data_IF_818663604009
#
_entry.id   IF_818663604009
#
_cell.length_a   1.000
_cell.length_b   1.000
_cell.length_c   1.000
_cell.angle_alpha   90.00
_cell.angle_beta   90.00
_cell.angle_gamma   90.00
#
_symmetry.space_group_name_H-M   'P 1'
#
loop_
_entity.id
_entity.type
_entity.pdbx_description
1 polymer ?
#
# COMPACT_ATOMS: atom_id res chain seq x y z
N UNK A 1 9.82 18.45 7.16
CA UNK A 1 9.65 17.97 5.85
C UNK A 1 8.02 18.14 6.74
N UNK A 2 7.30 18.74 7.46
CA UNK A 2 6.24 19.00 7.58
C UNK A 2 4.84 19.88 6.67
N UNK A 3 5.33 19.73 5.58
CA UNK A 3 4.61 20.36 4.94
C UNK A 3 4.14 19.85 3.72
N UNK A 4 4.72 18.38 3.51
CA UNK A 4 4.46 17.44 2.25
C UNK A 4 3.75 16.59 2.36
N UNK A 5 2.46 17.07 1.56
CA UNK A 5 1.31 16.69 1.40
C UNK A 5 0.74 15.21 1.07
N UNK A 6 1.55 15.23 -0.41
CA UNK A 6 1.38 14.09 -1.34
C UNK A 6 3.24 13.65 -1.58
N UNK A 7 3.37 12.30 -1.32
CA UNK A 7 4.51 11.68 -1.78
C UNK A 7 4.20 10.66 -2.68
N UNK A 8 4.60 11.00 -3.63
CA UNK A 8 4.30 9.70 -4.85
C UNK A 8 6.13 8.94 -5.60
N UNK A 9 6.24 7.23 -5.16
CA UNK A 9 7.06 7.03 -5.19
C UNK A 9 6.80 5.79 -6.20
N UNK A 10 6.12 6.06 -7.13
CA UNK A 10 5.84 5.27 -8.21
C UNK A 10 6.86 4.94 -9.31
N UNK A 11 6.86 3.37 -9.66
CA UNK A 11 7.49 3.65 -10.27
C UNK A 11 9.29 2.98 -9.88
N UNK A 12 9.22 3.04 -8.76
CA UNK A 12 10.97 2.65 -7.94
C UNK A 12 10.75 1.07 -7.80
N UNK A 13 11.30 0.64 -8.64
CA UNK A 13 11.48 -0.79 -9.32
C UNK A 13 12.50 -1.28 -7.66
N UNK A 14 13.24 -1.04 -7.31
CA UNK A 14 14.35 -1.30 -6.41
C UNK A 14 14.00 -1.32 -4.85
N UNK A 15 12.37 -0.32 -4.76
CA UNK A 15 12.22 -0.03 -3.27
C UNK A 15 12.12 -1.47 -2.55
N UNK A 16 13.11 -1.86 -1.65
CA UNK A 16 12.43 -3.04 -1.12
C UNK A 16 11.45 -2.52 0.45
N UNK A 17 12.09 -1.60 0.88
CA UNK A 17 11.44 -1.20 2.36
C UNK A 17 11.72 0.73 2.42
N UNK A 18 10.62 1.15 2.75
CA UNK A 18 10.39 2.45 3.16
C UNK A 18 11.82 2.77 4.51
N UNK A 19 12.04 4.14 4.88
CA UNK A 19 12.72 4.18 5.63
C UNK A 19 12.10 4.39 7.19
N UNK A 20 12.97 3.67 8.88
CA UNK A 20 11.91 3.99 9.62
C UNK A 20 12.08 4.92 10.33
N UNK A 21 11.44 5.71 10.99
CA UNK A 21 11.27 6.47 12.25
C UNK A 21 11.47 8.24 11.38
N UNK A 22 10.77 7.60 10.71
CA UNK A 22 10.30 9.40 9.45
C UNK A 22 8.79 9.11 10.25
N UNK A 23 8.32 10.22 10.76
CA UNK A 23 6.97 11.15 10.95
C UNK A 23 6.48 12.40 9.89
N UNK A 24 5.90 12.17 8.40
CA UNK A 24 5.71 13.49 7.63
C UNK A 24 4.49 13.34 8.12
N UNK A 25 4.04 14.50 9.04
CA UNK A 25 2.72 14.59 9.50
C UNK A 25 1.89 15.26 8.35
N UNK A 26 2.17 16.22 7.79
CA UNK A 26 1.22 16.72 6.64
C UNK A 26 1.05 15.56 5.85
N UNK A 27 1.50 14.42 5.48
CA UNK A 27 0.86 13.30 4.63
C UNK A 27 0.06 13.00 4.58
N UNK A 28 -0.79 13.06 3.34
CA UNK A 28 -2.24 12.56 3.22
C UNK A 28 -2.31 11.85 2.33
N UNK A 29 -1.88 12.04 1.11
CA UNK A 29 -1.40 10.59 -0.17
C UNK A 29 -0.28 10.60 -0.29
N UNK A 30 -0.30 8.64 -0.20
CA UNK A 30 1.36 7.58 -0.83
C UNK A 30 0.81 7.16 -2.02
N UNK A 31 1.68 7.13 -2.84
CA UNK A 31 1.14 6.17 -4.01
C UNK A 31 2.77 5.28 -3.78
N UNK A 32 2.56 4.10 -4.32
CA UNK A 32 3.49 2.73 -4.68
C UNK A 32 3.57 2.13 -5.39
N UNK A 33 2.66 2.59 -6.63
CA UNK A 33 1.96 2.04 -7.99
C UNK A 33 3.50 1.24 -8.76
N UNK A 34 3.19 0.45 -9.46
CA UNK A 34 4.42 -0.15 -10.23
C UNK A 34 6.07 -0.38 -9.11
N UNK A 35 5.79 -0.64 -7.69
CA UNK A 35 6.45 -1.41 -7.27
C UNK A 35 7.05 -2.42 -7.11
N UNK A 36 7.81 -2.96 -7.74
CA UNK A 36 7.32 -5.05 -7.36
C UNK A 36 7.89 -5.66 -6.14
N UNK A 37 9.24 -4.73 -5.25
CA UNK A 37 9.79 -5.64 -4.58
C UNK A 37 9.68 -5.02 -3.30
N UNK A 38 8.81 -3.90 -3.08
CA UNK A 38 8.15 -3.30 -2.12
C UNK A 38 7.69 -4.72 -0.87
N UNK A 39 8.09 -4.84 0.26
CA UNK A 39 7.89 -6.06 0.95
C UNK A 39 7.34 -5.57 2.41
N UNK A 40 7.33 -4.33 2.83
CA UNK A 40 7.01 -3.84 3.99
C UNK A 40 6.49 -2.72 4.21
N UNK A 41 5.66 -2.28 4.76
CA UNK A 41 4.99 -1.28 5.28
C UNK A 41 5.40 -0.40 6.36
N UNK A 42 6.64 0.31 6.32
CA UNK A 42 7.13 0.95 8.10
C UNK A 42 5.95 2.06 7.99
N UNK A 43 5.45 2.54 9.55
CA UNK A 43 4.76 3.82 9.80
C UNK A 43 5.57 4.87 9.50
N UNK A 44 5.14 6.05 8.13
CA UNK A 44 5.82 6.68 7.97
C UNK A 44 4.54 8.31 8.23
N UNK A 45 3.60 7.89 8.68
CA UNK A 45 2.78 9.00 8.82
C UNK A 45 1.11 8.52 9.40
N UNK A 46 0.78 9.18 10.04
CA UNK A 46 -0.72 9.23 10.91
C UNK A 46 -2.13 9.53 10.42
N UNK A 47 -1.36 10.41 8.91
CA UNK A 47 -2.37 11.13 8.40
C UNK A 47 -2.81 10.74 6.74
N UNK A 48 -2.43 9.60 6.67
CA UNK A 48 -2.86 9.29 5.28
C UNK A 48 -4.01 8.73 5.16
N UNK A 49 -4.58 9.97 4.24
CA UNK A 49 -5.75 9.45 4.01
C UNK A 49 -6.39 8.77 1.96
N UNK A 50 -5.06 8.85 1.62
CA UNK A 50 -4.92 8.05 0.48
C UNK A 50 -3.99 7.17 0.10
N UNK A 51 -4.08 5.84 -0.15
CA UNK A 51 -2.98 4.99 -0.50
C UNK A 51 -3.46 4.41 -1.94
N UNK A 52 -1.96 4.01 -2.82
CA UNK A 52 -2.20 3.84 -3.89
C UNK A 52 -1.14 3.01 -4.01
N UNK A 53 -1.29 1.53 -4.23
CA UNK A 53 -0.44 0.34 -4.10
C UNK A 53 -0.46 -0.87 -5.47
N UNK A 54 0.62 -1.60 -5.91
CA UNK A 54 0.45 -2.85 -6.75
C UNK A 54 0.12 -3.96 -6.11
N UNK A 55 -0.67 -4.57 -6.37
CA UNK A 55 -0.95 -5.75 -6.19
C UNK A 55 -0.10 -7.03 -5.78
N UNK A 56 1.35 -6.73 -5.71
CA UNK A 56 2.43 -7.93 -5.89
C UNK A 56 2.27 -7.58 -4.13
N UNK A 57 1.85 -6.26 -3.46
CA UNK A 57 2.65 -6.13 -1.56
C UNK A 57 1.38 -6.50 -1.04
N UNK A 58 0.43 -7.48 -1.39
CA UNK A 58 -0.36 -7.84 -0.10
C UNK A 58 -0.23 -8.75 1.50
N UNK A 59 -0.11 -9.77 1.04
CA UNK A 59 0.13 -10.74 2.20
C UNK A 59 0.34 -10.22 3.42
N UNK A 60 1.37 -9.16 3.75
CA UNK A 60 1.79 -8.97 4.94
C UNK A 60 1.85 -7.58 5.65
N UNK A 61 1.66 -6.33 4.19
CA UNK A 61 1.61 -4.67 3.95
C UNK A 61 0.43 -4.42 4.73
N UNK A 62 -0.81 -5.19 4.71
CA UNK A 62 -2.12 -4.48 5.25
C UNK A 62 -2.09 -4.34 6.63
N UNK A 63 -1.32 -5.00 7.25
CA UNK A 63 -1.73 -5.37 8.75
C UNK A 63 -0.69 -4.37 9.46
N UNK A 64 -0.47 -3.84 9.01
CA UNK A 64 0.85 -2.90 9.84
C UNK A 64 -0.08 -1.18 9.48
N UNK A 65 -0.57 -0.83 8.01
CA UNK A 65 -1.42 0.56 7.88
C UNK A 65 -2.10 0.81 8.83
N UNK A 66 -1.68 2.60 8.48
CA UNK A 66 -2.59 2.77 9.93
C UNK A 66 -3.86 3.73 9.17
N UNK A 67 -5.02 2.54 9.30
CA UNK A 67 -6.35 2.30 8.49
C UNK A 67 -7.14 3.81 9.00
N UNK A 68 -6.62 4.35 10.26
CA UNK A 68 -7.92 4.71 10.35
C UNK A 68 -8.45 6.08 10.36
N UNK A 69 -7.44 6.82 9.34
CA UNK A 69 -7.48 8.23 8.34
C UNK A 69 -8.13 7.72 6.97
N UNK A 70 -7.67 6.84 6.31
CA UNK A 70 -7.70 6.17 5.56
C UNK A 70 -9.08 6.44 4.52
N UNK A 71 -9.54 7.03 3.97
CA UNK A 71 -10.99 7.29 2.92
C UNK A 71 -10.39 6.47 1.18
N UNK A 72 -9.27 6.58 1.05
CA UNK A 72 -9.47 5.89 -0.59
C UNK A 72 -7.93 5.10 -0.62
N UNK A 73 -8.46 3.83 -1.02
CA UNK A 73 -7.36 2.99 -0.78
C UNK A 73 -7.30 2.18 -2.45
N UNK A 74 -6.49 2.55 -3.32
CA UNK A 74 -6.73 2.28 -4.71
C UNK A 74 -5.26 1.05 -4.86
N UNK A 75 -5.76 0.17 -5.53
CA UNK A 75 -4.98 -1.20 -5.72
C UNK A 75 -5.23 -1.48 -7.59
N UNK A 76 -3.91 -1.04 -7.80
CA UNK A 76 -3.61 -1.56 -9.18
C UNK A 76 -3.19 -2.58 -9.63
N UNK A 77 -3.71 -3.42 -10.70
CA UNK A 77 -3.47 -4.78 -10.89
C UNK A 77 -2.32 -4.61 -11.98
N UNK A 78 -1.06 -4.61 -12.12
CA UNK A 78 -0.12 -4.83 -12.97
C UNK A 78 -0.26 -6.35 -13.59
N UNK A 79 -0.96 -7.06 -14.16
CA UNK A 79 -0.58 -8.03 -14.84
C UNK A 79 -0.52 -7.95 -16.47
N UNK A 80 0.57 -8.66 -17.22
CA UNK A 80 0.81 -8.86 -18.59
C UNK A 80 1.41 -10.26 -18.55
N UNK A 81 1.60 -11.00 -17.71
CA UNK A 81 2.34 -12.72 -17.98
C UNK A 81 2.08 -13.77 -17.27
N UNK A 82 1.05 -13.38 -15.75
CA UNK A 82 1.20 -14.48 -14.97
C UNK A 82 -0.48 -14.79 -15.30
N UNK A 83 -1.43 -14.65 -15.97
CA UNK A 83 -2.67 -15.36 -15.36
C UNK A 83 -2.65 -16.44 -16.17
N UNK A 84 -2.15 -17.49 -15.87
CA UNK A 84 -2.15 -18.72 -15.93
C UNK A 84 -1.71 -19.59 -14.23
N UNK A 85 -2.55 -19.04 -13.40
CA UNK A 85 -2.52 -19.71 -12.18
C UNK A 85 -4.09 -19.31 -11.27
N UNK A 86 -5.03 -20.09 -11.08
CA UNK A 86 -5.75 -19.81 -10.15
C UNK A 86 -6.25 -19.44 -8.88
N UNK A 87 -5.18 -18.41 -8.51
CA UNK A 87 -5.34 -18.14 -7.16
C UNK A 87 -6.24 -16.85 -7.01
N UNK A 88 -7.07 -17.03 -6.19
CA UNK A 88 -7.86 -15.92 -6.29
C UNK A 88 -7.34 -14.29 -4.98
N UNK A 89 -6.60 -13.35 -5.48
CA UNK A 89 -5.46 -13.27 -4.69
C UNK A 89 -6.41 -11.71 -3.25
N UNK A 90 -7.90 -11.56 -3.74
CA UNK A 90 -8.63 -10.68 -3.11
C UNK A 90 -9.58 -11.59 -2.09
N UNK A 91 -9.52 -12.78 -1.57
CA UNK A 91 -9.62 -13.48 -0.54
C UNK A 91 -9.88 -12.65 0.81
N UNK A 92 -8.56 -12.55 1.15
CA UNK A 92 -8.10 -11.82 2.67
C UNK A 92 -8.66 -10.85 3.03
N UNK A 93 -8.88 -10.06 1.33
CA UNK A 93 -9.50 -8.41 1.80
C UNK A 93 -11.06 -8.28 1.77
N UNK A 94 -12.01 -9.67 1.27
CA UNK A 94 -13.01 -9.63 1.63
C UNK A 94 -13.58 -10.19 2.79
N UNK A 95 -12.67 -11.34 3.44
CA UNK A 95 -12.86 -11.91 4.82
C UNK A 95 -12.79 -10.78 5.70
N UNK A 96 -11.77 -9.85 5.46
CA UNK A 96 -11.31 -8.54 6.65
C UNK A 96 -12.48 -7.40 6.41
N UNK A 97 -13.19 -7.72 5.13
CA UNK A 97 -14.79 -6.45 4.99
C UNK A 97 -16.04 -7.42 5.52
N UNK A 98 -15.96 -8.57 5.58
CA UNK A 98 -17.01 -9.08 5.99
C UNK A 98 -16.97 -10.27 7.19
N UNK A 99 -16.65 -9.33 8.78
CA UNK A 99 -16.46 -10.25 9.44
C UNK A 99 -17.55 -11.16 9.94
N UNK A 100 -18.49 -11.05 9.79
CA UNK A 100 -19.39 -11.91 10.09
C UNK A 100 -20.73 -13.13 8.91
N UNK A 101 -20.35 -13.98 8.65
CA UNK A 101 -21.22 -15.63 8.25
C UNK A 101 -20.54 -16.17 9.50
#
# INVERSE_FOLDING_TARGET
LNKLKELDMSLCENLEILPTGVDLQSLERLSFTECPRLKSFPYISRNISVLELSKAAIEEFLLNLPLKNLVELSMWSIKSEKLRGRDQPLKPLMDMLSPSL
#
